data_IF_867239655117
#
_entry.id   IF_867239655117
#
_cell.length_a   1.000
_cell.length_b   1.000
_cell.length_c   1.000
_cell.angle_alpha   90.00
_cell.angle_beta   90.00
_cell.angle_gamma   90.00
#
_symmetry.space_group_name_H-M   'P 1'
#
loop_
_entity.id
_entity.type
_entity.pdbx_description
1 polymer ?
#
# COMPACT_ATOMS: atom_id res chain seq x y z
N UNK A 1 -7.89 21.40 2.23
CA UNK A 1 -6.50 20.65 1.72
C UNK A 1 -6.01 18.91 2.59
N UNK A 2 -6.15 18.85 3.71
CA UNK A 2 -5.82 17.36 4.50
C UNK A 2 -6.72 16.07 3.50
N UNK A 3 -7.94 16.27 3.37
CA UNK A 3 -8.82 15.44 2.24
C UNK A 3 -8.33 15.02 1.18
N UNK A 4 -7.97 15.71 0.55
CA UNK A 4 -6.79 15.67 -0.54
C UNK A 4 -5.40 14.61 -1.00
N UNK A 5 -5.17 15.29 0.29
CA UNK A 5 -3.87 14.11 0.84
C UNK A 5 -3.91 13.32 1.20
N UNK A 6 -5.42 12.20 1.31
CA UNK A 6 -5.87 11.29 2.22
C UNK A 6 -6.02 10.34 0.76
N UNK A 7 -6.92 11.24 0.18
CA UNK A 7 -7.42 10.60 -1.61
C UNK A 7 -6.56 10.50 -2.02
N UNK A 8 -5.48 11.17 -2.05
CA UNK A 8 -3.90 10.61 -2.91
C UNK A 8 -3.20 9.35 -2.08
N UNK A 9 -3.12 9.28 -0.95
CA UNK A 9 -2.40 7.88 -0.34
C UNK A 9 -3.48 6.99 -0.47
N UNK A 10 -4.49 6.74 -0.87
CA UNK A 10 -4.95 5.44 -0.77
C UNK A 10 -5.39 5.61 -2.20
N UNK A 11 -5.10 6.37 -3.46
CA UNK A 11 -4.80 5.66 -4.85
C UNK A 11 -2.98 5.24 -4.68
N UNK A 12 -2.44 5.95 -4.40
CA UNK A 12 -1.05 5.21 -4.05
C UNK A 12 -1.02 3.97 -3.21
N UNK A 13 -1.89 3.18 -2.52
CA UNK A 13 -2.19 1.94 -1.48
C UNK A 13 -2.42 1.27 -3.03
N UNK A 14 -3.64 1.56 -3.81
CA UNK A 14 -4.43 1.02 -4.40
C UNK A 14 -3.33 0.60 -5.80
N UNK A 15 -2.66 1.18 -6.15
CA UNK A 15 -1.12 1.24 -7.30
C UNK A 15 -0.32 0.72 -6.79
N UNK A 16 0.06 0.28 -5.50
CA UNK A 16 0.68 -0.74 -4.57
C UNK A 16 0.49 -2.47 -4.82
N UNK A 17 -1.28 -2.40 -4.22
CA UNK A 17 -2.05 -3.29 -4.31
C UNK A 17 -1.43 -3.93 -6.04
N UNK A 18 -1.79 -3.67 -6.93
CA UNK A 18 -1.85 -3.96 -8.15
C UNK A 18 -0.41 -4.59 -8.52
N UNK A 19 0.80 -3.26 -8.23
CA UNK A 19 1.62 -4.04 -8.53
C UNK A 19 2.55 -5.17 -7.74
N UNK A 20 1.81 -5.53 -6.76
CA UNK A 20 2.17 -6.82 -5.97
C UNK A 20 1.77 -7.69 -6.61
N UNK A 21 0.79 -7.51 -7.87
CA UNK A 21 0.16 -8.80 -8.71
C UNK A 21 1.08 -8.81 -9.39
N UNK A 22 1.79 -8.44 -9.85
CA UNK A 22 3.11 -8.58 -11.02
C UNK A 22 4.49 -8.93 -10.69
N UNK A 23 5.10 -9.97 -11.25
CA UNK A 23 6.75 -10.19 -10.81
C UNK A 23 7.31 -8.96 -11.77
N UNK A 24 8.00 -8.16 -10.04
CA UNK A 24 9.02 -7.03 -10.97
C UNK A 24 10.18 -7.55 -10.90
N UNK A 25 10.92 -6.76 -12.05
CA UNK A 25 12.41 -7.64 -11.98
C UNK A 25 12.80 -6.49 -11.63
N UNK A 26 13.95 -7.15 -10.87
CA UNK A 26 15.54 -5.72 -9.89
C UNK A 26 15.75 -4.87 -10.96
N UNK A 27 15.88 -4.52 -12.29
CA UNK A 27 15.99 -3.89 -13.20
C UNK A 27 14.79 -3.31 -13.69
N UNK A 28 15.19 -2.46 -14.26
CA UNK A 28 14.20 -1.56 -15.31
C UNK A 28 13.40 -0.10 -14.40
N UNK A 29 12.88 0.17 -15.65
CA UNK A 29 11.31 1.48 -14.90
C UNK A 29 10.33 1.06 -14.06
N UNK A 30 10.13 0.02 -14.07
CA UNK A 30 9.16 -0.83 -12.48
C UNK A 30 9.66 -0.86 -11.73
N UNK A 31 11.22 -1.28 -11.53
CA UNK A 31 11.87 -1.55 -10.15
C UNK A 31 11.77 0.07 -9.65
N UNK A 32 12.27 1.03 -10.43
CA UNK A 32 12.09 2.57 -10.01
C UNK A 32 11.08 2.97 -9.26
N UNK A 33 9.72 2.79 -10.30
CA UNK A 33 8.69 2.83 -9.97
C UNK A 33 8.18 1.97 -8.43
N UNK A 34 8.15 0.46 -8.33
CA UNK A 34 7.73 -0.32 -7.05
C UNK A 34 8.70 0.84 -5.88
N UNK A 35 10.12 0.96 -6.05
CA UNK A 35 10.76 1.66 -4.76
C UNK A 35 10.57 3.11 -4.50
N UNK A 36 9.77 3.46 -5.39
CA UNK A 36 9.26 5.07 -4.93
C UNK A 36 7.54 4.54 -4.10
N UNK A 37 7.52 3.59 -4.21
CA UNK A 37 5.89 3.39 -3.73
C UNK A 37 6.46 2.67 -2.18
N UNK A 38 6.82 1.89 -2.49
CA UNK A 38 7.38 1.28 -1.51
C UNK A 38 8.32 2.51 -0.09
N UNK A 39 8.91 3.31 -0.98
CA UNK A 39 9.35 4.87 0.10
C UNK A 39 8.51 5.57 0.89
N UNK A 40 6.96 5.59 0.03
CA UNK A 40 6.24 6.33 0.70
C UNK A 40 4.98 5.65 1.52
N UNK A 41 5.17 4.15 1.14
CA UNK A 41 4.19 3.35 2.17
C UNK A 41 4.51 2.65 3.22
N UNK A 42 5.93 1.90 3.04
CA UNK A 42 6.32 1.41 3.85
C UNK A 42 6.54 1.97 5.51
N UNK A 43 6.79 2.94 5.87
CA UNK A 43 6.76 4.03 6.85
C UNK A 43 5.58 3.31 7.76
N UNK A 44 3.96 3.46 7.08
CA UNK A 44 2.94 2.47 7.70
C UNK A 44 2.48 1.36 7.84
N UNK A 45 2.99 0.49 6.12
CA UNK A 45 2.56 -0.53 5.70
C UNK A 45 3.74 -1.59 6.81
N UNK A 46 4.87 -1.24 6.94
CA UNK A 46 5.92 -2.34 8.08
C UNK A 46 5.55 -2.42 9.41
N UNK A 47 5.19 -1.11 9.91
CA UNK A 47 4.39 -1.75 11.21
C UNK A 47 2.99 -2.80 11.12
N UNK A 48 2.22 -2.43 9.86
CA UNK A 48 1.06 -3.14 10.10
C UNK A 48 1.28 -4.45 9.71
N UNK A 49 2.65 -4.80 9.22
CA UNK A 49 2.79 -5.78 8.64
C UNK A 49 3.39 -7.18 9.82
N UNK A 50 4.10 -6.23 11.18
CA UNK A 50 3.85 -6.98 12.15
C UNK A 50 3.06 -7.38 12.60
N UNK A 51 1.44 -7.11 12.85
CA UNK A 51 0.37 -7.52 13.12
C UNK A 51 0.03 -8.38 12.34
N UNK A 52 -0.06 -8.08 11.28
CA UNK A 52 -0.64 -8.99 10.12
C UNK A 52 0.28 -9.37 8.51
N UNK A 53 1.03 -10.27 9.43
CA UNK A 53 2.32 -11.13 8.16
C UNK A 53 1.37 -11.48 6.64
N UNK A 54 2.25 -11.38 6.06
CA UNK A 54 1.35 -11.54 4.70
C UNK A 54 1.01 -13.17 4.30
N UNK A 55 -0.19 -12.80 3.73
CA UNK A 55 -0.40 -14.71 3.85
C UNK A 55 0.09 -14.89 2.73
N UNK A 56 0.54 -16.40 2.52
CA UNK A 56 1.19 -16.82 1.58
C UNK A 56 0.41 -17.93 1.10
N UNK A 57 0.37 -18.08 -0.04
CA UNK A 57 -0.73 -18.86 -0.90
C UNK A 57 0.05 -19.39 -2.05
N UNK A 58 0.37 -20.79 -2.01
CA UNK A 58 1.31 -21.56 -3.01
C UNK A 58 2.91 -20.49 -3.08
N UNK A 59 3.08 -20.05 -4.35
CA UNK A 59 4.07 -19.87 -4.71
C UNK A 59 3.82 -18.26 -4.60
N UNK A 60 2.91 -17.53 -3.86
CA UNK A 60 2.68 -16.10 -4.30
C UNK A 60 2.36 -15.97 -2.93
N UNK A 61 2.81 -14.52 -2.46
CA UNK A 61 2.68 -13.74 -0.94
C UNK A 61 1.83 -12.66 -1.42
N UNK A 62 0.10 -12.70 -0.46
CA UNK A 62 -0.55 -11.83 -0.78
C UNK A 62 -0.41 -10.69 0.56
N UNK A 63 0.20 -9.67 0.58
CA UNK A 63 0.41 -8.87 1.31
C UNK A 63 -0.94 -7.85 1.52
N UNK A 64 -1.92 -8.16 2.56
CA UNK A 64 -2.72 -7.75 3.09
C UNK A 64 -2.99 -6.14 4.02
N UNK A 65 -1.69 -5.71 4.57
CA UNK A 65 -1.30 -4.33 5.12
C UNK A 65 -1.80 -3.11 4.26
N UNK A 66 -1.97 -3.26 2.84
CA UNK A 66 -2.14 -1.88 2.27
C UNK A 66 -4.33 -1.76 2.18
N UNK A 67 -4.35 -2.81 2.08
CA UNK A 67 -5.71 -3.00 2.38
C UNK A 67 -6.18 -2.50 3.75
N UNK A 68 -5.74 -3.11 4.81
CA UNK A 68 -6.04 -2.95 6.20
C UNK A 68 -5.75 -1.23 6.36
N UNK A 69 -4.64 -0.69 5.51
CA UNK A 69 -4.39 1.02 5.49
C UNK A 69 -5.31 1.51 5.01
N UNK A 70 -6.02 0.61 3.58
CA UNK A 70 -7.03 1.85 2.87
C UNK A 70 -8.38 2.06 3.67
N UNK A 71 -8.63 0.68 4.72
CA UNK A 71 -9.86 0.97 5.35
C UNK A 71 -9.62 1.65 6.46
N UNK A 72 -9.09 1.99 7.24
CA UNK A 72 -8.34 2.88 8.34
C UNK A 72 -8.36 4.22 7.78
N UNK A 73 -7.40 4.61 6.48
CA UNK A 73 -7.09 6.10 6.09
C UNK A 73 -8.92 6.30 5.34
N UNK A 74 -9.39 5.12 5.28
CA UNK A 74 -11.01 5.65 4.76
C UNK A 74 -12.25 6.35 5.43
N UNK A 75 -11.77 5.59 6.71
CA UNK A 75 -12.48 6.12 8.57
C UNK A 75 -12.09 7.41 8.47
N UNK A 76 -10.78 7.36 8.77
CA UNK A 76 -10.52 8.45 9.12
C UNK A 76 -10.74 9.73 8.39
N UNK A 77 -10.61 9.51 7.05
CA UNK A 77 -11.06 10.20 6.09
C UNK A 77 -12.39 10.73 6.37
N UNK A 78 -13.34 9.89 6.57
CA UNK A 78 -14.26 9.93 6.82
C UNK A 78 -14.91 10.88 8.06
N UNK A 79 -14.08 10.79 9.35
CA UNK A 79 -14.12 11.70 10.29
C UNK A 79 -13.58 12.90 10.32
N UNK A 80 -12.65 13.33 9.55
CA UNK A 80 -12.02 14.31 8.97
C UNK A 80 -12.05 14.97 8.33
N UNK A 81 -13.18 15.01 7.16
CA UNK A 81 -13.44 15.46 6.12
C UNK A 81 -15.41 15.52 5.79
N UNK A 82 -15.50 14.98 7.38
CA UNK A 82 -17.38 15.08 7.33
C UNK A 82 -17.46 16.76 7.37
#
# INVERSE_FOLDING_TARGET
MICRLLELYIFVLLVRVVLSWFPISPHGAMATVAGFLYTITDPILVPLRRFLPPVRMGAMALDLSPLVAFFAISFLMGAVCS
#
